data_IF_113175812929
#
_entry.id   IF_113175812929
#
_cell.length_a   1.000
_cell.length_b   1.000
_cell.length_c   1.000
_cell.angle_alpha   90.00
_cell.angle_beta   90.00
_cell.angle_gamma   90.00
#
_symmetry.space_group_name_H-M   'P 1'
#
loop_
_entity.id
_entity.type
_entity.pdbx_description
1 polymer ?
#
# COMPACT_ATOMS: atom_id res chain seq x y z
N UNK A 1 5.96 31.77 -20.43
CA UNK A 1 5.16 31.12 -21.36
C UNK A 1 5.65 29.95 -21.58
N UNK A 2 4.69 28.97 -20.98
CA UNK A 2 5.26 27.60 -21.01
C UNK A 2 5.12 27.15 -22.46
N UNK A 3 6.94 26.66 -22.13
CA UNK A 3 6.98 25.56 -23.27
C UNK A 3 6.68 24.74 -23.54
N UNK A 4 5.84 24.05 -24.49
CA UNK A 4 4.69 23.04 -24.24
C UNK A 4 5.94 21.75 -24.61
N UNK A 5 6.69 21.75 -24.95
CA UNK A 5 8.16 20.84 -24.76
C UNK A 5 8.31 20.50 -23.00
N UNK A 6 8.55 21.32 -22.17
CA UNK A 6 8.66 21.42 -20.81
C UNK A 6 7.57 20.33 -20.64
N UNK A 7 6.36 20.63 -20.87
CA UNK A 7 4.84 20.16 -20.18
C UNK A 7 5.05 18.08 -20.61
N UNK A 8 5.35 18.20 -21.91
CA UNK A 8 5.40 17.03 -22.49
C UNK A 8 7.01 16.02 -21.99
N UNK A 9 8.04 16.73 -21.68
CA UNK A 9 8.69 16.03 -21.00
C UNK A 9 8.88 15.57 -19.68
N UNK A 10 8.09 16.47 -18.70
CA UNK A 10 8.16 16.21 -17.10
C UNK A 10 6.94 15.04 -17.32
N UNK A 11 5.97 14.71 -18.14
CA UNK A 11 5.19 13.61 -17.85
C UNK A 11 6.01 12.23 -18.72
N UNK A 12 7.34 12.29 -18.59
CA UNK A 12 8.15 10.83 -19.13
C UNK A 12 8.64 10.53 -17.88
N UNK A 13 8.96 8.95 -18.02
CA UNK A 13 9.46 7.85 -17.68
C UNK A 13 11.42 8.62 -17.77
N UNK A 14 11.42 7.96 -16.27
CA UNK A 14 13.96 8.14 -16.50
C UNK A 14 14.42 7.64 -17.32
N UNK A 15 13.55 5.91 -17.66
CA UNK A 15 14.11 5.43 -18.78
C UNK A 15 13.94 6.34 -20.20
N UNK A 16 12.69 7.06 -20.30
CA UNK A 16 12.40 7.51 -21.85
C UNK A 16 12.88 8.96 -21.86
N UNK A 17 13.41 9.78 -20.45
CA UNK A 17 14.22 10.82 -20.87
C UNK A 17 15.74 10.00 -21.63
N UNK A 18 16.36 9.08 -20.76
CA UNK A 18 17.82 8.85 -21.21
C UNK A 18 17.75 8.83 -22.66
N UNK A 19 16.67 7.69 -22.73
CA UNK A 19 16.60 7.44 -24.64
C UNK A 19 16.47 8.50 -25.88
N UNK A 20 15.58 9.69 -24.99
CA UNK A 20 15.58 10.82 -25.93
C UNK A 20 17.18 11.39 -25.95
N UNK A 21 18.11 11.63 -24.51
CA UNK A 21 19.23 12.09 -24.48
C UNK A 21 20.87 11.58 -25.55
N UNK A 22 20.66 10.17 -25.63
CA UNK A 22 21.10 9.61 -26.00
C UNK A 22 20.82 9.04 -27.87
N UNK A 23 20.10 9.50 -27.90
CA UNK A 23 19.71 9.70 -29.49
C UNK A 23 21.00 10.13 -30.43
N UNK A 24 21.22 9.58 -31.63
CA UNK A 24 21.82 10.49 -32.47
C UNK A 24 21.28 12.34 -33.12
N UNK A 25 22.23 12.51 -33.66
CA UNK A 25 22.15 14.64 -33.31
C UNK A 25 21.08 14.15 -34.57
N UNK A 26 20.07 15.11 -35.01
CA UNK A 26 19.50 15.57 -35.98
C UNK A 26 17.73 14.94 -35.58
N UNK A 27 17.96 13.97 -34.98
CA UNK A 27 16.27 13.34 -34.33
C UNK A 27 15.31 14.36 -33.78
N UNK A 28 15.89 14.77 -33.05
CA UNK A 28 15.13 15.49 -31.91
C UNK A 28 14.96 17.14 -32.12
N UNK A 29 13.93 17.65 -31.78
CA UNK A 29 14.15 19.36 -32.55
C UNK A 29 15.17 20.00 -30.92
N UNK A 30 16.20 20.90 -31.18
CA UNK A 30 17.22 21.45 -30.01
C UNK A 30 16.33 21.71 -28.81
N UNK A 31 15.39 22.66 -28.79
CA UNK A 31 14.59 23.23 -27.74
C UNK A 31 13.69 21.39 -26.67
N UNK A 32 13.66 20.42 -27.61
CA UNK A 32 13.19 19.26 -26.89
C UNK A 32 14.74 18.85 -25.76
N UNK A 33 15.59 18.33 -26.66
CA UNK A 33 16.79 18.08 -26.14
C UNK A 33 16.76 18.92 -24.98
N UNK A 34 16.87 20.37 -25.00
CA UNK A 34 17.12 21.21 -23.62
C UNK A 34 15.67 21.37 -22.72
N UNK A 35 15.11 20.50 -22.69
CA UNK A 35 13.78 20.87 -22.30
C UNK A 35 14.23 19.42 -21.02
N UNK A 36 14.66 18.11 -22.08
CA UNK A 36 15.37 17.01 -21.67
C UNK A 36 16.10 17.03 -20.17
N UNK A 37 17.10 17.68 -20.89
CA UNK A 37 18.02 17.62 -20.39
C UNK A 37 17.55 18.37 -18.61
N UNK A 38 17.21 19.88 -18.68
CA UNK A 38 16.28 20.52 -17.04
C UNK A 38 15.82 19.71 -16.78
N UNK A 39 14.85 18.74 -17.01
CA UNK A 39 14.26 17.68 -16.29
C UNK A 39 14.88 16.62 -15.35
N UNK A 40 15.54 16.22 -16.63
CA UNK A 40 17.11 14.99 -15.96
C UNK A 40 17.48 15.20 -14.96
N UNK A 41 18.19 16.72 -15.38
CA UNK A 41 18.89 17.72 -13.61
C UNK A 41 18.49 17.87 -13.30
N UNK A 42 17.14 18.51 -13.01
CA UNK A 42 16.34 18.21 -11.52
C UNK A 42 15.85 17.14 -10.84
N UNK A 43 15.97 15.55 -11.60
CA UNK A 43 15.95 14.52 -11.11
C UNK A 43 17.24 14.41 -10.48
N UNK A 44 18.17 14.34 -11.24
CA UNK A 44 19.44 14.02 -10.64
C UNK A 44 19.75 14.87 -9.15
N UNK A 45 19.71 15.97 -9.31
CA UNK A 45 19.57 16.73 -8.21
C UNK A 45 19.03 16.97 -7.18
N UNK A 46 17.30 16.28 -7.33
CA UNK A 46 16.30 16.05 -6.12
C UNK A 46 16.95 13.91 -6.07
N UNK A 47 17.77 13.46 -6.35
CA UNK A 47 18.53 12.08 -5.79
C UNK A 47 19.70 12.36 -5.01
N UNK A 48 20.15 13.48 -5.59
CA UNK A 48 21.61 13.86 -4.91
C UNK A 48 21.28 14.88 -3.34
N UNK A 49 20.32 15.19 -3.10
CA UNK A 49 20.03 15.70 -1.74
C UNK A 49 20.48 14.89 -0.66
N UNK A 50 21.68 14.89 -0.11
CA UNK A 50 22.11 14.74 1.20
C UNK A 50 21.43 13.84 1.91
N UNK A 51 21.18 13.10 2.34
CA UNK A 51 20.31 12.57 3.19
C UNK A 51 21.36 13.08 4.46
N UNK A 52 21.01 14.13 5.38
CA UNK A 52 21.78 14.66 6.55
C UNK A 52 21.71 13.26 7.61
N UNK A 53 22.72 12.49 7.71
CA UNK A 53 22.55 11.54 8.69
C UNK A 53 23.66 12.51 9.79
N UNK A 54 22.91 13.03 10.68
CA UNK A 54 23.49 13.60 11.71
C UNK A 54 23.39 12.60 12.80
N UNK A 55 24.60 12.14 12.74
CA UNK A 55 25.03 10.98 13.65
C UNK A 55 26.22 9.71 13.47
N UNK A 56 27.52 10.09 12.53
CA UNK A 56 28.05 9.25 12.37
C UNK A 56 29.61 10.00 12.71
N UNK A 57 30.39 9.84 13.88
CA UNK A 57 31.67 10.93 14.08
C UNK A 57 32.63 10.69 13.21
N UNK A 58 33.73 11.24 13.06
CA UNK A 58 34.50 11.26 12.49
C UNK A 58 36.14 10.58 13.23
N UNK A 59 36.44 9.00 12.16
CA UNK A 59 37.27 8.51 12.26
C UNK A 59 37.94 8.13 10.72
N UNK A 60 39.29 8.52 10.74
CA UNK A 60 40.05 9.30 9.70
C UNK A 60 40.88 7.63 8.66
N UNK A 61 40.52 7.53 8.09
CA UNK A 61 40.52 6.05 6.93
C UNK A 61 41.76 5.76 7.20
N UNK A 62 42.20 4.45 7.45
CA UNK A 62 43.55 3.84 7.45
C UNK A 62 43.67 2.81 5.77
N UNK A 63 44.67 3.05 5.55
CA UNK A 63 45.19 2.70 3.97
C UNK A 63 44.80 0.92 4.00
N UNK A 64 44.13 0.65 2.82
CA UNK A 64 43.59 -0.71 2.92
C UNK A 64 44.71 -1.50 2.19
N UNK A 65 45.71 -2.16 2.98
CA UNK A 65 46.74 -2.90 2.26
C UNK A 65 45.81 -4.48 2.20
N UNK A 66 46.49 -5.01 0.83
CA UNK A 66 46.10 -5.54 -0.11
C UNK A 66 46.14 -6.90 0.12
N UNK A 67 45.40 -7.68 0.73
CA UNK A 67 45.28 -8.98 1.42
C UNK A 67 43.88 -9.68 2.07
N UNK A 68 43.17 -9.68 1.19
CA UNK A 68 41.34 -10.19 1.88
C UNK A 68 40.98 -11.20 0.49
N UNK A 69 41.85 -12.52 0.60
CA UNK A 69 41.11 -13.69 0.76
C UNK A 69 39.81 -13.89 0.45
N UNK A 70 39.00 -14.55 -0.53
CA UNK A 70 37.27 -14.09 -0.86
C UNK A 70 36.72 -14.63 0.65
N UNK A 71 35.82 -13.55 1.37
CA UNK A 71 34.82 -13.53 1.67
C UNK A 71 34.13 -14.81 1.94
N UNK A 72 34.35 -16.29 2.14
CA UNK A 72 32.99 -17.23 2.46
C UNK A 72 32.09 -16.31 3.60
N UNK A 73 31.07 -16.26 3.51
CA UNK A 73 29.62 -16.28 4.03
C UNK A 73 29.99 -16.83 5.16
N UNK A 74 30.77 -17.05 6.24
CA UNK A 74 30.37 -17.31 7.86
C UNK A 74 29.16 -16.35 8.42
N UNK A 75 27.61 -17.06 7.92
CA UNK A 75 26.60 -16.24 8.62
C UNK A 75 26.71 -17.45 9.75
N UNK A 76 27.20 -16.34 10.88
CA UNK A 76 26.93 -17.00 11.94
C UNK A 76 25.63 -16.06 12.66
N UNK A 77 24.69 -17.16 12.57
CA UNK A 77 23.39 -17.19 13.01
C UNK A 77 23.78 -17.32 14.95
N UNK A 78 23.64 -15.84 15.75
CA UNK A 78 23.76 -16.10 17.14
C UNK A 78 21.89 -16.24 16.92
N UNK A 79 22.30 -17.67 17.52
CA UNK A 79 20.73 -18.22 18.19
C UNK A 79 20.13 -18.39 19.18
N UNK A 80 20.15 -16.23 19.53
CA UNK A 80 19.11 -15.84 19.95
C UNK A 80 17.62 -17.22 20.20
N UNK A 81 17.11 -17.58 20.85
CA UNK A 81 15.83 -18.57 20.99
C UNK A 81 14.83 -17.77 20.35
N UNK A 82 14.32 -17.87 19.35
CA UNK A 82 13.35 -17.08 19.33
C UNK A 82 12.47 -18.14 19.73
N UNK A 83 11.64 -17.27 20.87
CA UNK A 83 10.11 -17.87 21.26
C UNK A 83 9.33 -18.13 20.65
N UNK A 84 8.40 -19.39 20.18
CA UNK A 84 7.68 -19.55 19.61
C UNK A 84 6.53 -18.80 19.49
N UNK A 85 7.02 -17.76 18.70
CA UNK A 85 6.14 -16.67 18.09
C UNK A 85 4.83 -17.47 17.57
N UNK A 86 3.64 -17.92 18.85
CA UNK A 86 2.09 -18.44 17.76
C UNK A 86 2.30 -17.74 16.30
N UNK A 87 2.18 -18.88 15.51
CA UNK A 87 1.79 -18.51 13.98
C UNK A 87 0.56 -17.84 13.92
N UNK A 88 -0.43 -18.01 14.43
CA UNK A 88 -1.69 -17.58 15.07
C UNK A 88 -2.24 -16.17 14.59
N UNK A 89 -1.80 -15.20 14.32
CA UNK A 89 -2.23 -13.82 14.63
C UNK A 89 -1.20 -13.24 13.70
N UNK A 90 -1.13 -13.23 12.50
CA UNK A 90 -0.33 -11.98 11.66
C UNK A 90 -0.70 -10.78 11.25
N UNK A 91 -1.66 -10.90 11.37
CA UNK A 91 -2.96 -9.62 10.85
C UNK A 91 -4.39 -9.70 12.15
N UNK A 92 -3.58 -8.99 13.02
CA UNK A 92 -4.68 -9.19 14.22
C UNK A 92 -5.23 -7.94 14.21
N UNK A 93 -5.11 -6.33 14.01
CA UNK A 93 -5.71 -5.42 13.18
C UNK A 93 -6.81 -5.47 12.27
N UNK A 94 -6.47 -6.51 10.94
CA UNK A 94 -7.24 -6.69 10.47
C UNK A 94 -8.78 -8.00 10.77
N UNK A 95 -7.75 -8.49 11.46
CA UNK A 95 -9.07 -9.43 11.88
C UNK A 95 -10.05 -8.68 12.62
N UNK A 96 -9.73 -7.09 13.41
CA UNK A 96 -10.53 -6.32 14.60
C UNK A 96 -11.11 -5.68 13.52
N UNK A 97 -10.58 -5.28 12.32
CA UNK A 97 -11.36 -4.69 11.76
C UNK A 97 -12.72 -5.13 10.89
N UNK A 98 -12.06 -6.32 9.92
CA UNK A 98 -13.45 -7.26 9.90
C UNK A 98 -14.39 -7.41 11.18
N UNK A 99 -14.20 -8.18 12.49
CA UNK A 99 -15.16 -8.14 13.44
C UNK A 99 -15.83 -6.87 13.59
N UNK A 100 -15.28 -5.67 13.54
CA UNK A 100 -16.48 -4.31 14.00
C UNK A 100 -16.90 -4.17 13.03
N UNK A 101 -16.88 -4.49 11.37
CA UNK A 101 -17.69 -4.41 10.50
C UNK A 101 -19.12 -5.44 10.45
N UNK A 102 -18.55 -6.61 11.07
CA UNK A 102 -19.75 -7.82 11.22
C UNK A 102 -20.46 -6.92 12.18
N UNK A 103 -20.20 -6.45 13.60
CA UNK A 103 -20.67 -5.51 14.28
C UNK A 103 -21.63 -4.89 14.31
N UNK A 104 -21.34 -4.06 13.62
CA UNK A 104 -22.19 -2.77 12.97
C UNK A 104 -22.96 -3.14 12.07
N UNK A 105 -22.83 -4.36 11.04
CA UNK A 105 -23.86 -4.91 10.78
C UNK A 105 -24.99 -5.59 11.48
N UNK A 106 -24.56 -6.52 12.64
CA UNK A 106 -26.04 -6.38 13.47
C UNK A 106 -26.38 -5.36 13.80
N UNK A 107 -25.62 -4.28 14.65
CA UNK A 107 -26.29 -3.04 15.14
C UNK A 107 -27.27 -2.30 13.95
N UNK A 108 -27.10 -2.39 12.71
CA UNK A 108 -27.68 -1.69 11.23
C UNK A 108 -29.39 -2.38 11.58
N UNK A 109 -29.02 -3.92 11.89
CA UNK A 109 -29.98 -4.77 12.00
C UNK A 109 -30.88 -4.74 12.74
N UNK A 110 -30.72 -4.85 13.71
CA UNK A 110 -30.98 -4.56 15.12
C UNK A 110 -31.60 -2.94 14.97
N UNK A 111 -31.50 -2.37 14.57
CA UNK A 111 -31.39 -0.78 14.48
C UNK A 111 -32.91 -0.50 13.91
N UNK A 112 -32.65 -1.41 12.89
CA UNK A 112 -34.01 -1.69 11.51
C UNK A 112 -35.33 -1.95 11.88
N UNK A 113 -34.97 -2.87 12.75
CA UNK A 113 -35.83 -3.94 13.86
C UNK A 113 -36.96 -2.64 14.46
N UNK A 114 -35.88 -1.91 15.35
CA UNK A 114 -35.97 -1.25 16.32
C UNK A 114 -36.76 0.60 15.62
N UNK A 115 -36.02 0.60 14.45
CA UNK A 115 -37.23 1.98 13.56
C UNK A 115 -38.54 1.11 13.17
N UNK A 116 -38.43 -0.05 12.73
CA UNK A 116 -39.89 -0.22 11.92
C UNK A 116 -40.86 -0.32 13.21
N UNK A 117 -40.37 -0.92 14.60
CA UNK A 117 -41.62 -0.69 15.55
C UNK A 117 -41.76 0.52 16.00
N UNK A 118 -40.65 1.49 16.08
CA UNK A 118 -40.96 2.65 16.63
C UNK A 118 -41.86 3.17 15.36
N UNK A 119 -41.78 3.14 13.86
CA UNK A 119 -42.37 3.88 13.20
C UNK A 119 -44.32 3.24 13.26
N UNK A 120 -44.33 2.18 13.85
CA UNK A 120 -45.55 1.14 13.90
C UNK A 120 -46.35 1.56 15.36
N UNK A 121 -45.60 2.11 16.42
CA UNK A 121 -45.79 2.49 17.33
C UNK A 121 -46.41 4.03 17.78
N UNK A 122 -45.81 4.90 16.78
CA UNK A 122 -46.30 6.23 16.25
C UNK A 122 -47.21 6.46 15.04
N UNK A 123 -47.26 5.07 14.26
CA UNK A 123 -48.97 5.11 13.53
C UNK A 123 -48.36 5.84 12.80
N UNK A 124 -47.09 5.65 12.04
CA UNK A 124 -46.58 6.26 11.04
C UNK A 124 -45.91 5.62 10.03
N UNK A 125 -45.86 4.21 10.18
CA UNK A 125 -45.88 2.90 9.73
C UNK A 125 -46.65 3.10 8.15
N UNK A 126 -46.12 3.57 6.96
CA UNK A 126 -46.52 3.05 5.12
C UNK A 126 -46.13 2.00 5.31
N UNK A 127 -46.56 1.04 4.36
CA UNK A 127 -46.84 -0.30 3.91
C UNK A 127 -45.42 0.14 2.93
N UNK A 128 -45.08 1.91 1.66
CA UNK A 128 -43.95 2.02 1.59
C UNK A 128 -42.56 2.67 2.23
N UNK A 129 -43.00 2.82 3.27
CA UNK A 129 -42.35 3.11 4.53
C UNK A 129 -41.35 1.64 4.85
N UNK A 130 -42.21 0.83 5.32
CA UNK A 130 -41.88 -0.52 5.68
C UNK A 130 -40.94 -1.03 5.00
N UNK A 131 -41.45 -1.68 3.52
CA UNK A 131 -40.56 -2.02 2.07
C UNK A 131 -39.52 -1.54 1.79
N UNK A 132 -39.73 0.14 2.52
CA UNK A 132 -38.37 0.93 2.13
C UNK A 132 -36.94 0.61 2.94
N UNK A 133 -37.46 0.68 3.96
CA UNK A 133 -36.85 0.53 5.34
C UNK A 133 -36.07 -1.01 5.28
N UNK A 134 -37.28 -2.23 5.23
CA UNK A 134 -36.69 -3.34 5.12
C UNK A 134 -35.45 -3.76 4.11
N UNK A 135 -35.56 -3.41 2.67
CA UNK A 135 -34.52 -3.41 1.64
C UNK A 135 -33.92 -2.73 1.61
N UNK A 136 -33.66 -1.28 2.30
CA UNK A 136 -32.24 -0.12 2.41
C UNK A 136 -31.73 -1.03 3.38
N UNK A 137 -32.25 -1.15 4.58
CA UNK A 137 -31.44 -1.53 5.83
C UNK A 137 -30.97 -3.14 5.55
N UNK A 138 -31.72 -4.13 4.49
CA UNK A 138 -31.10 -5.29 4.40
C UNK A 138 -30.25 -5.33 3.32
N UNK A 139 -30.19 -4.63 2.54
CA UNK A 139 -29.28 -4.18 1.56
C UNK A 139 -27.59 -3.21 2.43
N UNK A 140 -27.75 -2.73 3.20
CA UNK A 140 -26.83 -2.41 3.61
C UNK A 140 -26.02 -3.39 4.47
N UNK A 141 -27.16 -4.21 5.33
CA UNK A 141 -26.26 -5.21 6.47
C UNK A 141 -25.78 -6.26 5.61
N UNK A 142 -26.06 -6.47 4.06
CA UNK A 142 -25.43 -7.25 3.48
C UNK A 142 -24.49 -6.97 2.85
N UNK A 143 -24.35 -5.56 2.43
CA UNK A 143 -23.17 -4.88 2.28
C UNK A 143 -21.90 -5.03 3.40
N UNK A 144 -22.38 -4.64 4.24
CA UNK A 144 -21.27 -4.76 5.47
C UNK A 144 -20.50 -5.96 5.84
N UNK A 145 -21.56 -6.97 5.67
CA UNK A 145 -21.42 -8.11 6.28
C UNK A 145 -20.65 -8.92 5.54
N UNK A 146 -20.87 -9.04 3.94
CA UNK A 146 -19.97 -9.43 3.15
C UNK A 146 -18.41 -9.02 3.09
N UNK A 147 -18.47 -7.20 3.30
CA UNK A 147 -17.59 -6.57 3.29
C UNK A 147 -16.32 -7.33 4.66
N UNK A 148 -16.94 -7.71 5.73
CA UNK A 148 -16.55 -8.42 6.64
C UNK A 148 -15.55 -9.82 6.30
N UNK A 149 -16.74 -10.30 5.86
CA UNK A 149 -16.12 -12.15 5.20
C UNK A 149 -15.05 -11.45 4.07
N UNK A 150 -15.41 -10.65 3.46
CA UNK A 150 -14.21 -10.28 1.76
C UNK A 150 -12.66 -10.42 3.31
N UNK A 151 -12.71 -9.02 4.09
CA UNK A 151 -11.84 -9.10 4.31
C UNK A 151 -11.21 -10.40 5.11
N UNK A 152 -11.75 -11.33 5.88
CA UNK A 152 -11.73 -12.62 6.14
C UNK A 152 -11.06 -13.40 5.34
N UNK A 153 -11.57 -13.75 4.13
CA UNK A 153 -11.23 -14.74 3.17
C UNK A 153 -10.03 -14.26 2.80
N UNK A 154 -9.54 -12.48 2.94
CA UNK A 154 -7.79 -12.24 2.37
C UNK A 154 -7.10 -12.46 3.18
N UNK A 155 -7.18 -12.41 4.77
CA UNK A 155 -6.92 -12.92 5.65
C UNK A 155 -5.75 -14.52 5.59
N UNK A 156 -7.30 -15.18 5.30
CA UNK A 156 -7.54 -16.70 5.21
C UNK A 156 -6.77 -16.98 3.87
N UNK A 157 -6.97 -16.54 2.66
CA UNK A 157 -5.75 -16.75 1.50
C UNK A 157 -4.56 -16.81 1.82
N UNK A 158 -4.00 -15.78 2.29
CA UNK A 158 -2.69 -15.66 2.74
C UNK A 158 -1.95 -16.61 3.38
N UNK A 159 -2.37 -16.82 4.32
CA UNK A 159 -2.17 -17.52 5.72
C UNK A 159 -2.01 -19.06 4.39
N UNK A 160 -3.32 -19.91 3.86
CA UNK A 160 -2.98 -20.88 2.92
C UNK A 160 -1.69 -20.85 2.26
N UNK A 161 -1.82 -19.25 1.48
CA UNK A 161 -0.59 -19.12 0.43
C UNK A 161 0.77 -19.87 1.34
N UNK A 162 0.90 -19.39 2.08
CA UNK A 162 2.04 -18.67 3.19
C UNK A 162 2.88 -20.64 3.75
N UNK A 163 1.54 -21.10 4.29
CA UNK A 163 1.87 -22.48 4.34
C UNK A 163 1.87 -23.81 3.57
N UNK A 164 0.71 -23.55 2.38
CA UNK A 164 1.44 -24.36 1.19
C UNK A 164 2.49 -25.00 0.67
N UNK A 165 3.97 -24.14 0.95
CA UNK A 165 4.36 -24.46 0.16
C UNK A 165 5.70 -25.02 1.58
N UNK A 166 5.43 -25.22 2.52
CA UNK A 166 6.02 -26.18 3.77
C UNK A 166 6.21 -27.94 3.55
N UNK A 167 5.32 -28.16 2.62
CA UNK A 167 4.80 -29.47 2.52
C UNK A 167 5.27 -30.28 1.20
N UNK A 168 5.73 -29.39 0.31
CA UNK A 168 6.67 -30.31 -1.20
C UNK A 168 7.50 -30.11 -0.63
#
# INVERSE_FOLDING_TARGET
MNNRFEEVMSKKTDEALRYILDAPEGTYQAEALVAARQEWEKRVQSASEPFVANDVVDEPAKPITEDQQPCKPTMSYESHQAQPIHEGDRYPALKLIAGFYKVLAWLVLVGAFLGLAALAALDMLTLWRGVGLFFGAGLLFVSLMALSELIRLFIDMEKNTRHGFKNQ
#
